data_IF_881236870447
#
_entry.id   IF_881236870447
#
_cell.length_a   1.000
_cell.length_b   1.000
_cell.length_c   1.000
_cell.angle_alpha   90.00
_cell.angle_beta   90.00
_cell.angle_gamma   90.00
#
_symmetry.space_group_name_H-M   'P 1'
#
loop_
_entity.id
_entity.type
_entity.pdbx_description
1 polymer ?
#
# COMPACT_ATOMS: atom_id res chain seq x y z
N UNK A 1 24.30 -13.35 -12.25
CA UNK A 1 22.59 -13.73 -11.60
C UNK A 1 22.89 -14.23 -9.83
N UNK A 2 22.23 -13.27 -9.62
CA UNK A 2 22.53 -12.57 -7.67
C UNK A 2 21.56 -13.10 -6.91
N UNK A 3 22.64 -13.42 -5.72
CA UNK A 3 22.53 -14.17 -4.45
C UNK A 3 21.18 -15.23 -4.24
N UNK A 4 20.63 -15.69 -3.67
CA UNK A 4 19.67 -17.08 -3.12
C UNK A 4 19.02 -16.28 -2.68
N UNK A 5 17.74 -16.03 -3.22
CA UNK A 5 16.56 -14.74 -2.35
C UNK A 5 16.51 -15.60 -0.88
N UNK A 6 15.68 -16.54 -0.80
CA UNK A 6 15.79 -17.44 0.49
C UNK A 6 16.49 -16.92 1.45
N UNK A 7 17.87 -16.65 1.50
CA UNK A 7 18.70 -16.08 2.58
C UNK A 7 18.89 -14.68 2.95
N UNK A 8 17.76 -13.69 2.48
CA UNK A 8 17.22 -12.58 2.94
C UNK A 8 16.82 -12.10 4.25
N UNK A 9 17.33 -12.02 4.84
CA UNK A 9 16.47 -11.16 6.26
C UNK A 9 15.58 -10.18 6.29
N UNK A 10 14.58 -9.69 6.00
CA UNK A 10 13.56 -8.55 6.60
C UNK A 10 14.52 -7.67 7.30
N UNK A 11 14.53 -6.47 6.64
CA UNK A 11 14.94 -5.72 7.84
C UNK A 11 13.56 -5.30 8.98
N UNK A 12 14.12 -4.64 9.92
CA UNK A 12 12.85 -3.30 10.89
C UNK A 12 11.75 -2.72 9.44
N UNK A 13 10.29 -3.11 9.92
CA UNK A 13 9.54 -2.61 8.43
C UNK A 13 9.85 -1.10 8.74
N UNK A 14 9.46 -0.20 7.79
CA UNK A 14 9.17 1.30 7.70
C UNK A 14 7.85 1.52 7.17
N UNK A 15 7.03 2.51 7.56
CA UNK A 15 5.70 2.71 7.20
C UNK A 15 5.89 3.45 5.86
N UNK A 16 5.37 3.14 5.00
CA UNK A 16 5.47 4.13 3.49
C UNK A 16 4.59 5.38 3.08
N UNK A 17 2.92 4.11 3.43
CA UNK A 17 2.09 5.10 3.07
C UNK A 17 0.73 4.59 4.20
N UNK A 18 -0.10 5.66 4.53
CA UNK A 18 -1.44 5.41 5.61
C UNK A 18 -2.22 5.88 5.33
N UNK A 19 -3.84 5.74 4.89
CA UNK A 19 -5.20 6.78 4.39
C UNK A 19 -5.11 7.86 5.29
N UNK A 20 -4.98 9.31 4.83
CA UNK A 20 -5.39 10.24 4.70
C UNK A 20 -6.01 10.98 4.25
N UNK A 21 -6.33 10.49 3.12
CA UNK A 21 -8.07 11.10 2.80
C UNK A 21 -9.25 10.34 2.91
N UNK A 22 -10.60 10.84 2.58
CA UNK A 22 -11.92 10.27 2.89
C UNK A 22 -12.45 9.45 2.06
N UNK A 23 -11.55 9.45 0.69
CA UNK A 23 -11.42 8.50 -0.65
C UNK A 23 -10.92 7.42 -0.20
N UNK A 24 -9.41 7.17 0.62
CA UNK A 24 -9.03 6.61 1.32
C UNK A 24 -9.35 6.09 2.64
N UNK A 25 -10.44 6.16 3.57
CA UNK A 25 -11.53 5.43 3.99
C UNK A 25 -10.71 5.95 5.26
N UNK A 26 -10.16 7.37 5.66
CA UNK A 26 -9.43 7.65 7.29
C UNK A 26 -10.85 8.08 8.10
N UNK A 27 -11.95 8.38 7.24
CA UNK A 27 -12.91 8.46 8.88
C UNK A 27 -13.55 7.01 9.07
N UNK A 28 -13.18 6.09 9.06
CA UNK A 28 -14.00 4.34 9.24
C UNK A 28 -12.79 4.18 10.26
N UNK A 29 -13.42 3.63 11.27
CA UNK A 29 -12.60 2.49 12.36
C UNK A 29 -11.24 1.49 11.89
N UNK A 30 -10.11 2.13 12.77
CA UNK A 30 -9.29 0.93 12.55
C UNK A 30 -9.74 -0.23 13.06
N UNK A 31 -9.38 -1.16 12.37
CA UNK A 31 -9.82 -2.73 12.92
C UNK A 31 -8.57 -3.20 12.83
N UNK A 32 -8.38 -4.73 13.07
CA UNK A 32 -7.96 -5.83 12.93
C UNK A 32 -7.64 -6.00 11.37
N UNK A 33 -6.59 -6.30 10.66
CA UNK A 33 -6.40 -7.35 9.28
C UNK A 33 -7.40 -8.16 9.43
N UNK A 34 -8.03 -8.76 8.23
CA UNK A 34 -8.82 -10.06 8.38
C UNK A 34 -8.24 -10.86 6.84
N UNK A 35 -8.33 -11.16 6.26
CA UNK A 35 -8.12 -11.82 5.14
C UNK A 35 -9.22 -12.23 4.29
N UNK A 36 -9.38 -11.67 3.04
CA UNK A 36 -10.17 -11.94 1.79
C UNK A 36 -11.34 -10.48 1.71
N UNK A 37 -11.71 -11.04 1.03
CA UNK A 37 -13.03 -9.67 0.47
C UNK A 37 -13.62 -9.18 1.83
N UNK A 38 -13.84 -7.88 1.17
CA UNK A 38 -14.75 -7.22 2.39
C UNK A 38 -15.67 -6.05 1.74
N UNK A 39 -16.54 -6.34 2.36
CA UNK A 39 -17.81 -5.50 1.81
C UNK A 39 -18.04 -4.09 1.86
N UNK A 40 -17.78 -3.03 1.51
CA UNK A 40 -17.89 -1.62 1.89
C UNK A 40 -16.70 -1.06 2.15
N UNK A 41 -16.39 0.44 2.77
CA UNK A 41 -15.49 1.06 2.82
C UNK A 41 -14.47 0.78 4.39
N UNK A 42 -13.17 0.45 4.32
CA UNK A 42 -12.38 0.06 4.80
C UNK A 42 -11.20 1.30 5.15
N UNK A 43 -10.62 1.59 6.33
CA UNK A 43 -9.18 2.35 6.60
C UNK A 43 -8.25 1.37 6.41
N UNK A 44 -8.30 1.47 5.17
CA UNK A 44 -6.78 -0.38 4.51
C UNK A 44 -6.45 0.37 3.25
N UNK A 45 -5.31 0.16 2.93
CA UNK A 45 -4.55 0.38 1.49
C UNK A 45 -4.33 -0.78 1.05
N UNK A 46 -4.20 -1.12 0.13
CA UNK A 46 -4.11 -2.79 -0.01
C UNK A 46 -3.57 -2.97 -2.04
N UNK A 47 -3.05 -4.21 -2.04
CA UNK A 47 -2.64 -4.51 -3.20
C UNK A 47 -1.71 -3.41 -3.86
N UNK A 48 -0.38 -3.33 -3.38
CA UNK A 48 0.56 -1.95 -3.86
C UNK A 48 1.58 -2.44 -5.07
N UNK A 49 1.31 -1.81 -6.14
CA UNK A 49 2.58 -1.87 -7.25
C UNK A 49 3.11 -0.83 -7.75
N UNK A 50 4.71 -1.27 -7.98
CA UNK A 50 5.48 -0.27 -8.01
C UNK A 50 5.62 0.42 -9.14
N UNK A 51 5.42 1.60 -9.98
CA UNK A 51 5.42 2.00 -11.29
C UNK A 51 6.62 2.97 -11.30
N UNK A 52 7.53 2.87 -12.23
CA UNK A 52 8.64 3.97 -12.81
C UNK A 52 8.18 4.53 -14.42
N UNK A 53 8.62 5.99 -13.89
CA UNK A 53 8.75 6.81 -15.26
C UNK A 53 9.51 8.06 -15.04
N UNK A 54 10.28 8.02 -16.41
CA UNK A 54 10.82 9.35 -16.13
C UNK A 54 11.72 9.56 -14.94
N UNK A 55 12.32 8.50 -14.53
CA UNK A 55 13.18 8.81 -13.14
C UNK A 55 12.79 8.62 -12.11
N UNK A 56 11.29 8.84 -12.28
CA UNK A 56 10.46 8.90 -10.82
C UNK A 56 9.74 7.62 -10.53
N UNK A 57 9.47 7.28 -8.88
CA UNK A 57 8.97 6.06 -8.69
C UNK A 57 7.60 6.30 -7.83
N UNK A 58 6.71 5.83 -8.28
CA UNK A 58 5.39 5.87 -8.20
C UNK A 58 4.77 4.40 -7.29
N UNK A 59 3.91 4.61 -6.07
CA UNK A 59 3.11 3.52 -6.33
C UNK A 59 1.57 3.89 -6.17
N UNK A 60 1.26 2.44 -7.18
CA UNK A 60 -0.08 2.52 -6.67
C UNK A 60 -0.48 1.74 -5.69
N UNK A 61 -1.91 1.73 -5.52
CA UNK A 61 -2.88 0.92 -4.40
C UNK A 61 -3.95 1.11 -4.40
N UNK A 62 -4.94 0.04 -4.11
CA UNK A 62 -6.08 0.31 -3.60
C UNK A 62 -6.72 0.72 -2.40
N UNK A 63 -7.91 1.32 -2.48
CA UNK A 63 -8.16 2.58 -1.13
C UNK A 63 -9.71 1.76 -0.88
N UNK A 64 -10.23 2.39 0.14
CA UNK A 64 -11.33 1.92 0.75
C UNK A 64 -12.06 0.65 0.99
N UNK A 65 -11.72 -0.34 0.92
CA UNK A 65 -11.98 -1.86 0.24
C UNK A 65 -12.18 -2.23 -0.71
N UNK A 66 -10.69 -1.86 -1.78
CA UNK A 66 -10.77 -1.72 -3.21
C UNK A 66 -11.94 -1.35 -3.68
N UNK A 67 -12.41 -0.24 -3.40
CA UNK A 67 -13.74 0.35 -4.27
C UNK A 67 -12.91 1.36 -5.40
N UNK A 68 -11.50 1.69 -4.88
CA UNK A 68 -11.26 2.63 -5.75
C UNK A 68 -9.00 2.49 -6.15
N UNK A 69 -9.07 2.57 -7.32
CA UNK A 69 -6.99 2.71 -7.54
C UNK A 69 -6.52 4.11 -7.20
N UNK A 70 -5.85 4.28 -6.30
CA UNK A 70 -5.14 5.57 -6.22
C UNK A 70 -3.46 5.26 -6.52
N UNK A 71 -2.72 6.70 -6.72
CA UNK A 71 -1.63 6.56 -7.27
C UNK A 71 -0.30 7.41 -6.37
N UNK A 72 0.25 7.63 -5.40
CA UNK A 72 1.42 8.60 -5.11
C UNK A 72 2.69 8.47 -5.51
N UNK A 73 3.56 9.17 -5.79
CA UNK A 73 5.21 10.00 -6.04
C UNK A 73 5.55 8.93 -4.74
N UNK A 74 6.80 8.25 -4.96
CA UNK A 74 7.26 7.80 -3.89
C UNK A 74 9.13 8.73 -3.77
N UNK A 75 8.69 9.01 -2.89
CA UNK A 75 9.98 9.94 -2.21
C UNK A 75 10.96 9.17 -1.20
N UNK A 76 11.24 8.06 -1.86
CA UNK A 76 12.70 7.49 -1.18
C UNK A 76 13.77 8.41 -0.42
N UNK A 77 13.16 8.75 0.83
CA UNK A 77 15.09 9.49 1.62
C UNK A 77 16.41 8.75 1.68
#
# INVERSE_FOLDING_TARGET
MTKDWNTGTPGAPITIAEPQTKEEGVEQLVTKSAPGLYYGKVRELRDPAVYVENKKWYILYSISGESDISIGELKIK
#
